data_IF_639300097952
#
_entry.id   IF_639300097952
#
_cell.length_a   1.000
_cell.length_b   1.000
_cell.length_c   1.000
_cell.angle_alpha   90.00
_cell.angle_beta   90.00
_cell.angle_gamma   90.00
#
_symmetry.space_group_name_H-M   'P 1'
#
loop_
_entity.id
_entity.type
_entity.pdbx_description
1 polymer ?
#
# COMPACT_ATOMS: atom_id res chain seq x y z
N UNK A 1 21.60 -14.21 14.16
CA UNK A 1 20.99 -12.12 13.97
C UNK A 1 20.75 -12.03 12.51
N UNK A 2 20.04 -12.18 11.83
CA UNK A 2 19.45 -11.84 10.20
C UNK A 2 19.84 -9.95 10.36
N UNK A 3 20.50 -9.94 9.43
CA UNK A 3 21.18 -8.88 8.68
C UNK A 3 20.02 -7.88 8.24
N UNK A 4 19.19 -7.20 8.53
CA UNK A 4 18.24 -6.53 7.92
C UNK A 4 18.57 -5.61 7.06
N UNK A 5 18.71 -5.27 5.83
CA UNK A 5 19.71 -4.60 5.14
C UNK A 5 18.31 -3.67 4.61
N UNK A 6 18.50 -2.29 5.17
CA UNK A 6 17.56 -1.49 4.61
C UNK A 6 17.74 -0.98 3.88
N UNK A 7 17.35 -1.02 2.67
CA UNK A 7 17.49 -0.13 1.33
C UNK A 7 16.66 1.00 1.22
N UNK A 8 17.28 2.61 1.20
CA UNK A 8 16.48 3.43 0.58
C UNK A 8 16.62 3.55 -0.21
N UNK A 9 15.55 4.13 -1.06
CA UNK A 9 15.81 4.30 -2.46
C UNK A 9 14.47 5.96 -2.95
N UNK A 10 14.68 6.62 -3.22
CA UNK A 10 14.14 7.58 -3.98
C UNK A 10 13.03 7.25 -4.96
N UNK A 11 11.77 6.54 -5.02
CA UNK A 11 11.05 6.20 -6.23
C UNK A 11 10.07 7.10 -6.45
N UNK A 12 9.52 7.33 -7.48
CA UNK A 12 8.61 8.41 -8.45
C UNK A 12 6.76 7.59 -7.51
N UNK A 13 6.23 8.24 -6.77
CA UNK A 13 5.42 7.58 -5.73
C UNK A 13 4.05 6.16 -6.75
N UNK A 14 3.84 6.89 -8.46
CA UNK A 14 3.04 6.43 -9.11
C UNK A 14 3.30 4.91 -9.61
N UNK A 15 4.83 4.39 -9.38
CA UNK A 15 5.60 3.43 -10.09
C UNK A 15 5.29 2.39 -8.62
N UNK A 16 5.14 2.40 -7.01
CA UNK A 16 4.54 1.67 -6.29
C UNK A 16 3.05 1.35 -6.72
N UNK A 17 2.81 2.11 -7.06
CA UNK A 17 1.10 1.54 -7.16
C UNK A 17 0.28 1.02 -8.96
N UNK A 18 1.64 1.31 -9.82
CA UNK A 18 1.10 0.94 -11.28
C UNK A 18 2.09 -0.88 -11.63
N UNK A 19 3.15 -1.53 -10.22
CA UNK A 19 3.51 -2.72 -10.16
C UNK A 19 2.48 -3.77 -9.92
N UNK A 20 2.15 -4.46 -11.22
CA UNK A 20 0.97 -5.65 -10.81
C UNK A 20 1.01 -6.54 -9.73
N UNK A 21 2.48 -6.67 -9.20
CA UNK A 21 3.15 -8.07 -8.70
C UNK A 21 3.17 -7.13 -7.15
N UNK A 22 3.10 -5.67 -7.12
CA UNK A 22 3.35 -5.44 -5.56
C UNK A 22 1.77 -4.85 -4.94
N UNK A 23 1.66 -5.78 -3.43
CA UNK A 23 0.84 -5.90 -2.92
C UNK A 23 0.92 -5.10 -1.93
N UNK A 24 0.61 -4.18 -1.22
CA UNK A 24 0.54 -3.26 -0.10
C UNK A 24 -0.46 -3.42 0.82
N UNK A 25 0.13 -3.88 2.28
CA UNK A 25 -0.67 -3.93 3.25
C UNK A 25 -0.57 -3.61 4.34
N UNK A 26 -1.36 -2.58 5.22
CA UNK A 26 -1.44 -2.39 6.19
C UNK A 26 -1.56 -3.60 7.34
N UNK A 27 -0.46 -3.90 7.76
CA UNK A 27 -0.66 -5.05 9.38
C UNK A 27 -1.50 -4.79 10.28
N UNK A 28 -2.05 -5.72 11.00
CA UNK A 28 -3.02 -5.74 11.78
C UNK A 28 -2.54 -4.65 13.67
N UNK A 29 -1.46 -4.43 13.16
CA UNK A 29 -0.75 -3.71 14.68
C UNK A 29 -0.32 -2.61 14.16
N UNK A 30 -0.86 -2.02 13.18
CA UNK A 30 -0.92 -0.63 12.54
C UNK A 30 -2.01 0.23 13.23
N UNK A 31 -1.75 1.30 13.82
CA UNK A 31 -3.17 2.18 14.12
C UNK A 31 -4.33 2.25 13.22
N UNK A 32 -4.96 2.19 13.49
CA UNK A 32 -6.34 3.07 12.67
C UNK A 32 -5.94 4.06 11.56
N UNK A 33 -6.65 4.27 11.28
CA UNK A 33 -6.76 5.60 10.22
C UNK A 33 -7.27 6.79 10.81
N UNK A 34 -6.33 7.63 11.70
CA UNK A 34 -7.06 8.54 12.47
C UNK A 34 -6.40 10.10 11.94
N UNK A 35 -5.77 10.45 10.54
CA UNK A 35 -5.96 11.90 10.12
C UNK A 35 -7.76 12.50 9.93
N UNK A 36 -7.46 13.80 10.69
CA UNK A 36 -8.69 14.28 10.65
C UNK A 36 -8.94 15.34 9.12
N UNK A 37 -10.06 15.78 8.97
CA UNK A 37 -10.19 16.57 8.36
C UNK A 37 -8.95 17.75 7.67
N UNK A 38 -8.62 18.47 9.29
CA UNK A 38 -7.38 19.22 8.97
C UNK A 38 -6.27 18.40 8.34
N UNK A 39 -5.93 17.45 8.71
CA UNK A 39 -4.51 16.82 8.15
C UNK A 39 -4.74 16.58 6.47
N UNK A 40 -5.75 15.93 6.11
CA UNK A 40 -6.20 15.47 4.89
C UNK A 40 -6.21 17.11 3.99
N UNK A 41 -7.05 18.14 4.19
CA UNK A 41 -6.70 18.99 3.91
C UNK A 41 -5.62 19.95 3.58
N UNK A 42 -4.60 19.66 4.83
CA UNK A 42 -3.35 20.18 4.68
C UNK A 42 -2.47 19.79 3.84
N UNK A 43 -2.43 18.20 3.89
CA UNK A 43 -1.78 17.53 2.76
C UNK A 43 -2.10 17.45 1.23
N UNK A 44 -3.54 17.58 1.04
CA UNK A 44 -4.03 17.70 -0.34
C UNK A 44 -3.70 18.84 -1.08
N UNK A 45 -3.42 20.13 -0.19
CA UNK A 45 -2.86 21.21 -0.24
C UNK A 45 -1.28 21.62 -0.90
N UNK A 46 -1.13 20.83 -0.47
CA UNK A 46 0.78 20.63 -0.88
C UNK A 46 0.99 20.09 -1.59
N UNK A 47 -0.25 18.71 -1.97
CA UNK A 47 0.26 18.45 -3.51
C UNK A 47 -0.55 19.30 -4.49
N UNK A 48 -1.29 19.91 -4.03
CA UNK A 48 -1.93 21.01 -5.28
C UNK A 48 -0.87 22.23 -5.46
N UNK A 49 -0.60 22.84 -4.22
CA UNK A 49 0.44 23.76 -4.41
C UNK A 49 1.92 23.32 -5.26
N UNK A 50 2.42 22.03 -5.08
CA UNK A 50 3.10 21.41 -6.01
C UNK A 50 3.14 21.86 -7.17
N UNK A 51 1.95 21.07 -7.83
CA UNK A 51 1.91 21.36 -9.48
C UNK A 51 1.42 22.68 -9.28
N UNK A 52 0.86 23.37 -8.93
CA UNK A 52 0.42 24.78 -9.21
C UNK A 52 1.84 25.85 -9.84
N UNK A 53 2.79 25.30 -9.04
CA UNK A 53 3.77 25.87 -8.83
C UNK A 53 5.21 24.70 -9.71
N UNK A 54 4.47 23.71 -10.52
CA UNK A 54 5.41 22.98 -11.15
C UNK A 54 6.54 22.71 -10.36
N UNK A 55 6.50 22.01 -9.35
CA UNK A 55 7.52 21.76 -8.15
C UNK A 55 7.61 20.10 -7.82
N UNK A 56 8.50 19.20 -8.14
CA UNK A 56 8.74 18.08 -7.17
C UNK A 56 7.32 17.85 -5.99
N UNK A 57 6.37 17.32 -5.32
CA UNK A 57 5.89 17.20 -4.27
C UNK A 57 6.52 16.07 -3.56
N UNK A 58 7.51 16.06 -2.39
CA UNK A 58 8.21 15.10 -1.78
C UNK A 58 6.74 14.20 -0.38
N UNK A 59 6.20 13.41 -0.91
CA UNK A 59 5.51 12.32 -0.66
C UNK A 59 5.88 12.24 1.18
N UNK A 60 6.98 12.31 1.59
CA UNK A 60 8.00 11.82 2.83
C UNK A 60 8.56 10.50 2.44
N UNK A 61 9.16 10.18 3.39
CA UNK A 61 9.60 8.65 3.53
C UNK A 61 8.31 7.61 3.89
N UNK A 62 8.33 6.37 3.22
CA UNK A 62 7.36 5.07 3.27
C UNK A 62 8.35 4.26 3.72
N UNK A 63 8.25 3.11 5.07
CA UNK A 63 8.32 2.35 5.55
C UNK A 63 7.95 0.95 5.01
N UNK A 64 8.75 0.05 4.31
CA UNK A 64 7.85 -1.11 3.52
C UNK A 64 8.71 -2.19 4.41
N UNK A 65 8.12 -3.06 5.17
CA UNK A 65 8.75 -4.47 4.72
C UNK A 65 8.25 -5.76 3.98
N UNK A 66 9.02 -6.04 3.47
CA UNK A 66 9.04 -7.45 2.55
C UNK A 66 8.35 -8.64 3.20
N UNK A 67 7.29 -9.36 2.82
CA UNK A 67 7.13 -10.72 3.46
C UNK A 67 7.18 -11.74 2.74
N UNK A 68 8.51 -12.78 2.92
CA UNK A 68 8.08 -13.90 2.62
C UNK A 68 8.17 -14.85 3.04
N UNK A 69 7.48 -14.62 3.70
CA UNK A 69 6.43 -16.13 5.02
C UNK A 69 5.22 -16.11 5.23
N UNK A 70 4.58 -16.80 4.59
CA UNK A 70 2.90 -17.04 5.07
C UNK A 70 2.28 -17.31 6.32
N UNK A 71 3.11 -17.58 7.15
CA UNK A 71 2.80 -17.62 8.45
C UNK A 71 2.70 -16.21 9.04
N UNK A 72 3.98 -15.47 8.91
CA UNK A 72 4.17 -13.95 9.11
C UNK A 72 2.96 -13.14 8.59
N UNK A 73 2.71 -13.46 7.12
CA UNK A 73 1.52 -12.64 6.20
C UNK A 73 0.06 -12.87 6.81
N UNK A 74 -0.28 -14.56 7.25
CA UNK A 74 -0.95 -14.61 8.05
C UNK A 74 -1.22 -13.95 9.51
N UNK A 75 -0.37 -14.23 10.10
CA UNK A 75 -0.59 -13.71 11.44
C UNK A 75 -0.67 -12.08 11.73
N UNK A 76 0.10 -11.34 10.67
CA UNK A 76 -0.23 -9.79 10.66
C UNK A 76 -1.45 -9.25 9.18
N UNK A 77 -1.69 -9.92 8.70
CA UNK A 77 -3.01 -9.92 7.90
C UNK A 77 -3.99 -9.66 8.45
N UNK A 78 -4.93 -8.69 8.65
CA UNK A 78 -6.61 -8.68 9.38
C UNK A 78 -7.33 -9.83 8.36
N UNK A 79 -7.77 -10.43 9.24
CA UNK A 79 -8.19 -12.10 9.13
C UNK A 79 -9.12 -11.73 7.41
N UNK A 80 -10.29 -10.85 7.78
CA UNK A 80 -10.98 -10.55 6.63
C UNK A 80 -10.35 -10.62 4.93
N UNK A 81 -9.19 -9.59 4.86
CA UNK A 81 -8.81 -9.42 4.46
C UNK A 81 -7.46 -10.58 3.51
N UNK A 82 -7.05 -11.25 4.74
CA UNK A 82 -6.26 -12.65 4.35
C UNK A 82 -7.18 -13.87 3.99
N UNK A 83 -8.59 -13.48 4.12
CA UNK A 83 -9.84 -14.64 3.25
C UNK A 83 -9.88 -14.27 2.25
N UNK A 84 -10.08 -12.98 2.19
CA UNK A 84 -10.55 -12.48 0.75
C UNK A 84 -9.84 -12.76 -0.39
N UNK A 85 -8.19 -12.33 0.12
CA UNK A 85 -7.26 -12.09 -1.10
C UNK A 85 -6.27 -13.38 -1.03
N UNK A 86 -6.04 -13.63 -0.55
CA UNK A 86 -4.88 -14.89 0.20
C UNK A 86 -5.44 -16.28 0.87
N UNK A 87 -6.61 -16.50 0.44
CA UNK A 87 -7.26 -17.62 0.67
C UNK A 87 -7.02 -18.93 0.10
N UNK A 88 -6.61 -18.94 -1.27
CA UNK A 88 -6.23 -19.40 -2.25
C UNK A 88 -4.54 -19.93 -1.96
N UNK A 89 -4.03 -19.36 -0.98
CA UNK A 89 -2.71 -19.51 -0.69
C UNK A 89 -2.60 -20.57 0.56
N UNK A 90 -3.36 -20.86 0.90
CA UNK A 90 -4.01 -22.06 2.33
C UNK A 90 -3.71 -23.25 1.80
N UNK A 91 -4.50 -23.68 0.59
CA UNK A 91 -4.09 -25.23 0.03
C UNK A 91 -2.60 -25.56 -0.44
N UNK A 92 -1.80 -24.23 -0.77
CA UNK A 92 -0.43 -24.44 -1.21
C UNK A 92 0.19 -24.51 -0.43
N UNK A 93 0.12 -24.41 1.18
CA UNK A 93 1.02 -24.56 2.15
C UNK A 93 2.33 -24.88 1.88
N UNK A 94 2.87 -25.62 1.14
CA UNK A 94 4.11 -26.85 1.18
C UNK A 94 4.86 -25.57 0.24
N UNK A 95 4.23 -25.13 -0.59
CA UNK A 95 5.12 -24.57 -2.35
C UNK A 95 5.16 -22.87 -2.28
N UNK A 96 5.04 -22.18 -1.18
CA UNK A 96 4.54 -20.76 -0.74
C UNK A 96 5.40 -20.00 -0.81
N UNK A 97 6.59 -20.54 -0.64
CA UNK A 97 8.44 -19.47 -0.66
C UNK A 97 7.82 -19.32 -2.27
N UNK A 98 7.86 -19.91 -3.47
CA UNK A 98 7.90 -19.49 -4.70
C UNK A 98 6.92 -18.56 -4.82
N UNK A 99 5.48 -18.93 -4.48
CA UNK A 99 4.09 -18.38 -4.58
C UNK A 99 4.43 -16.64 -4.08
N UNK A 100 5.33 -16.40 -3.11
CA UNK A 100 5.38 -15.28 -2.52
C UNK A 100 6.53 -14.43 -3.41
N UNK A 101 6.99 -15.40 -4.37
CA UNK A 101 7.87 -14.25 -4.95
C UNK A 101 7.49 -13.92 -5.83
N UNK A 102 6.36 -14.47 -6.80
CA UNK A 102 5.69 -13.70 -7.86
C UNK A 102 4.42 -13.08 -7.42
N UNK A 103 4.19 -12.38 -6.50
CA UNK A 103 3.38 -11.33 -5.31
C UNK A 103 4.44 -11.31 -4.61
N UNK A 104 4.22 -9.64 -4.41
CA UNK A 104 5.33 -9.20 -3.89
C UNK A 104 4.73 -8.25 -2.58
N UNK A 105 4.27 -8.79 -1.59
CA UNK A 105 3.59 -8.61 -0.72
C UNK A 105 4.63 -7.42 0.45
N UNK A 106 4.31 -6.26 0.60
CA UNK A 106 5.15 -5.65 1.30
C UNK A 106 3.88 -4.87 2.51
N UNK A 107 4.62 -4.96 3.89
CA UNK A 107 3.57 -4.67 4.92
C UNK A 107 4.55 -2.96 4.89
N UNK A 108 3.59 -1.86 4.85
CA UNK A 108 3.45 -0.52 5.66
C UNK A 108 3.61 -0.42 7.08
N UNK A 109 4.74 -0.37 7.42
CA UNK A 109 5.12 -0.16 8.68
C UNK A 109 4.99 1.54 9.15
N UNK A 110 5.26 2.10 8.38
CA UNK A 110 5.10 4.11 8.23
C UNK A 110 4.75 4.33 7.34
N UNK A 111 4.19 5.80 7.26
CA UNK A 111 3.51 6.12 6.35
C UNK A 111 1.82 6.20 5.64
N UNK A 112 1.74 4.88 6.53
CA UNK A 112 0.26 4.51 6.26
C UNK A 112 -0.80 5.39 5.98
N UNK A 113 -0.77 6.86 7.07
CA UNK A 113 -2.06 7.74 6.89
C UNK A 113 -1.77 8.41 5.25
N UNK A 114 -0.78 8.83 5.07
CA UNK A 114 -0.41 9.20 3.79
C UNK A 114 -0.85 8.61 2.15
N UNK A 115 -0.33 7.34 2.46
CA UNK A 115 -0.93 6.40 1.63
C UNK A 115 -2.25 6.02 1.45
N UNK A 116 -2.90 5.81 2.48
CA UNK A 116 -4.16 5.72 2.87
C UNK A 116 -5.16 6.87 2.30
N UNK A 117 -4.83 7.94 2.67
CA UNK A 117 -5.24 8.95 2.28
C UNK A 117 -5.55 9.45 0.84
N UNK A 118 -4.16 9.29 0.01
CA UNK A 118 -4.03 9.34 -1.26
C UNK A 118 -4.48 8.50 -2.11
N UNK A 119 -4.78 6.97 -1.71
CA UNK A 119 -5.14 6.34 -2.08
C UNK A 119 -6.52 6.47 -2.33
N UNK A 120 -7.38 6.90 -1.39
CA UNK A 120 -8.87 7.21 -0.98
C UNK A 120 -9.39 8.70 -1.98
N UNK A 121 -8.09 9.21 -2.14
CA UNK A 121 -8.39 10.61 -3.19
C UNK A 121 -8.30 10.33 -4.67
N UNK A 122 -7.23 8.86 -5.04
CA UNK A 122 -7.08 8.45 -6.35
C UNK A 122 -8.87 7.90 -6.38
N UNK A 123 -9.12 6.72 -6.05
CA UNK A 123 -10.28 6.58 -5.74
C UNK A 123 -11.96 7.14 -5.63
N UNK A 124 -11.63 8.57 -5.05
CA UNK A 124 -12.80 9.59 -5.27
C UNK A 124 -12.57 10.24 -6.83
N UNK A 125 -11.57 10.58 -7.53
CA UNK A 125 -10.75 11.07 -8.26
C UNK A 125 -11.13 10.40 -9.90
N UNK A 126 -10.96 9.00 -9.56
CA UNK A 126 -12.04 8.14 -10.49
C UNK A 126 -12.98 7.98 -10.45
N UNK A 127 -13.80 7.54 -9.51
CA UNK A 127 -15.33 7.85 -9.48
C UNK A 127 -15.74 9.64 -10.27
N UNK A 128 -15.04 10.22 -10.32
CA UNK A 128 -15.43 11.62 -10.71
C UNK A 128 -15.19 11.93 -11.85
N UNK A 129 -14.20 11.02 -12.50
CA UNK A 129 -13.63 11.54 -13.89
C UNK A 129 -14.43 10.19 -15.19
N UNK A 130 -15.29 9.38 -14.55
CA UNK A 130 -15.65 8.00 -15.07
C UNK A 130 -14.39 7.38 -15.35
N UNK A 131 -13.16 7.76 -14.61
CA UNK A 131 -12.08 6.95 -14.93
C UNK A 131 -12.08 5.86 -14.99
N UNK A 132 -12.80 4.32 -15.19
CA UNK A 132 -12.72 2.94 -14.85
C UNK A 132 -11.56 2.89 -14.61
N UNK A 133 -10.95 2.92 -13.42
CA UNK A 133 -9.83 1.70 -13.17
C UNK A 133 -9.98 0.66 -13.66
N UNK A 134 -8.93 0.33 -14.03
CA UNK A 134 -8.85 -1.22 -14.94
C UNK A 134 -9.67 -2.14 -13.55
N UNK A 135 -10.52 -2.88 -14.24
CA UNK A 135 -11.07 -3.81 -12.98
C UNK A 135 -11.66 -3.61 -11.68
N UNK A 136 -11.97 -2.42 -11.78
CA UNK A 136 -12.84 -1.59 -10.29
C UNK A 136 -11.97 -2.29 -9.18
N UNK A 137 -10.72 -2.73 -9.39
CA UNK A 137 -9.29 -3.02 -8.31
C UNK A 137 -8.56 -1.55 -8.02
N UNK A 138 -8.48 -0.91 -7.01
CA UNK A 138 -7.44 0.03 -6.93
C UNK A 138 -6.04 -1.16 -7.22
N UNK A 139 -5.24 -0.68 -8.00
CA UNK A 139 -3.88 -0.54 -8.45
C UNK A 139 -3.07 0.53 -7.19
N UNK A 140 -1.97 -0.60 -6.25
CA UNK A 140 -1.83 -1.50 -5.86
C UNK A 140 -2.98 -1.95 -5.21
N UNK A 141 -3.11 -3.01 -4.59
CA UNK A 141 -4.74 -3.12 -3.89
C UNK A 141 -3.52 -3.42 -2.15
N UNK A 142 -4.41 -1.72 -2.16
CA UNK A 142 -3.84 -1.44 -1.06
C UNK A 142 -5.32 -1.94 0.14
N UNK A 143 -4.85 -3.20 0.54
CA UNK A 143 -5.85 -3.87 1.39
C UNK A 143 -5.90 -3.05 2.35
N UNK A 144 -7.20 -2.57 3.05
CA UNK A 144 -7.28 -1.73 4.29
C UNK A 144 -8.36 -2.72 5.20
N UNK A 145 -8.11 -2.97 6.25
CA UNK A 145 -9.00 -3.54 7.69
C UNK A 145 -10.39 -3.20 7.26
#
# INVERSE_FOLDING_TARGET
MEHVISETREIKFIKIFNDPETVLLVPNYQRPYSWTEKEVVDFLQDIYSAYKNNMPYLFGSIFLVPVSNIKVLKKFTPNKVFEQYFSSLKDLSFFLNKELSLIKPLFIVDGQQRITTFALFLKALGKYKGLKLKDGKIFPRLMLS
#
